data_IF_866183958441
#
_entry.id   IF_866183958441
#
_cell.length_a   1.000
_cell.length_b   1.000
_cell.length_c   1.000
_cell.angle_alpha   90.00
_cell.angle_beta   90.00
_cell.angle_gamma   90.00
#
_symmetry.space_group_name_H-M   'P 1'
#
loop_
_entity.id
_entity.type
_entity.pdbx_description
1 polymer ?
#
# COMPACT_ATOMS: atom_id res chain seq x y z
N UNK A 1 15.83 40.25 10.58
CA UNK A 1 16.19 39.00 11.41
C UNK A 1 15.05 37.30 10.95
N UNK A 2 13.92 37.82 10.79
CA UNK A 2 12.77 36.59 10.34
C UNK A 2 13.84 36.07 9.16
N UNK A 3 13.81 36.87 8.13
CA UNK A 3 14.50 36.19 6.94
C UNK A 3 15.87 34.95 7.14
N UNK A 4 16.97 35.52 8.26
CA UNK A 4 17.98 34.84 8.45
C UNK A 4 17.88 34.16 9.45
N UNK A 5 16.83 33.73 9.84
CA UNK A 5 16.12 32.64 10.54
C UNK A 5 15.78 31.31 9.79
N UNK A 6 15.17 31.94 8.75
CA UNK A 6 14.67 31.33 7.84
C UNK A 6 15.75 30.64 6.91
N UNK A 7 16.57 31.23 6.34
CA UNK A 7 18.12 30.61 5.57
C UNK A 7 18.34 29.68 6.69
N UNK A 8 18.28 29.83 8.15
CA UNK A 8 19.29 28.98 8.45
C UNK A 8 18.40 27.68 8.77
N UNK A 9 17.53 27.34 8.48
CA UNK A 9 15.81 25.95 8.77
C UNK A 9 16.74 25.53 7.45
N UNK A 10 16.64 26.25 6.41
CA UNK A 10 16.57 25.77 4.78
C UNK A 10 17.90 25.13 4.85
N UNK A 11 18.93 26.01 5.15
CA UNK A 11 20.88 25.12 4.83
C UNK A 11 20.11 23.60 5.75
N UNK A 12 19.98 23.64 6.79
CA UNK A 12 20.06 22.36 8.01
C UNK A 12 19.00 21.50 7.02
N UNK A 13 18.16 21.68 6.54
CA UNK A 13 16.78 20.91 5.64
C UNK A 13 17.65 20.44 4.69
N UNK A 14 18.65 21.23 3.73
CA UNK A 14 19.13 20.76 2.68
C UNK A 14 20.40 19.78 2.91
N UNK A 15 21.28 20.08 4.56
CA UNK A 15 21.96 18.78 4.91
C UNK A 15 21.41 17.15 5.17
N UNK A 16 20.18 17.45 5.67
CA UNK A 16 19.30 16.02 6.05
C UNK A 16 18.98 15.50 4.60
N UNK A 17 18.59 16.39 3.26
CA UNK A 17 18.48 16.02 2.22
C UNK A 17 19.53 15.11 1.80
N UNK A 18 20.90 15.64 1.99
CA UNK A 18 22.08 15.17 1.13
C UNK A 18 22.45 13.99 2.14
N UNK A 19 22.55 13.98 3.39
CA UNK A 19 22.43 12.95 4.03
C UNK A 19 21.94 11.48 3.86
N UNK A 20 20.60 11.61 3.78
CA UNK A 20 19.55 10.81 3.35
C UNK A 20 19.70 10.05 1.67
N UNK A 21 20.30 11.34 0.86
CA UNK A 21 21.01 10.93 -0.61
C UNK A 21 22.12 10.09 -0.69
N UNK A 22 23.28 9.84 0.11
CA UNK A 22 24.34 9.42 0.78
C UNK A 22 24.01 7.88 1.45
N UNK A 23 23.06 7.81 2.25
CA UNK A 23 22.81 6.50 3.00
C UNK A 23 21.72 5.67 1.94
N UNK A 24 21.08 6.43 1.15
CA UNK A 24 20.51 5.74 0.13
C UNK A 24 21.64 5.15 -1.34
N UNK A 25 22.42 5.57 -1.50
CA UNK A 25 23.88 5.20 -2.45
C UNK A 25 24.46 3.69 -1.83
N UNK A 26 24.81 3.82 -0.08
CA UNK A 26 25.37 3.16 0.57
C UNK A 26 24.28 1.84 0.45
N UNK A 27 22.91 1.88 1.03
CA UNK A 27 22.31 0.58 1.24
C UNK A 27 22.02 0.36 -0.77
N UNK A 28 22.01 0.76 -1.48
CA UNK A 28 21.91 0.57 -2.92
C UNK A 28 22.97 -0.59 -3.31
N UNK A 29 24.10 -0.37 -2.95
CA UNK A 29 25.50 -0.90 -2.60
C UNK A 29 25.14 -2.29 -2.06
N UNK A 30 24.66 -1.89 -0.82
CA UNK A 30 24.72 -2.87 0.29
C UNK A 30 23.92 -4.23 -0.32
N UNK A 31 22.70 -3.81 -0.77
CA UNK A 31 21.71 -4.39 -1.81
C UNK A 31 22.35 -5.34 -2.57
N UNK A 32 22.62 -4.55 -3.67
CA UNK A 32 24.08 -5.12 -5.01
C UNK A 32 24.50 -6.59 -4.14
N UNK A 33 25.66 -5.98 -3.30
CA UNK A 33 26.35 -6.82 -2.98
C UNK A 33 25.73 -8.27 -2.16
N UNK A 34 24.61 -8.14 -1.89
CA UNK A 34 23.67 -9.29 -0.90
C UNK A 34 22.91 -10.01 -2.16
N UNK A 35 23.24 -9.74 -3.48
CA UNK A 35 21.93 -10.03 -4.56
C UNK A 35 21.95 -11.97 -4.45
N UNK A 36 22.74 -12.35 -3.93
CA UNK A 36 22.58 -14.17 -3.34
C UNK A 36 22.39 -14.53 -2.23
N UNK A 37 21.88 -13.51 -1.16
CA UNK A 37 21.51 -13.79 -0.16
C UNK A 37 19.60 -12.66 0.10
N UNK A 38 18.76 -13.59 0.08
CA UNK A 38 16.98 -13.03 -0.49
C UNK A 38 16.85 -11.80 0.76
N UNK A 39 17.05 -12.47 2.20
CA UNK A 39 16.83 -11.75 3.34
C UNK A 39 17.93 -10.34 3.26
N UNK A 40 19.03 -10.22 3.12
CA UNK A 40 19.56 -9.03 3.03
C UNK A 40 19.36 -8.17 2.40
N UNK A 41 19.02 -8.65 1.00
CA UNK A 41 18.78 -8.08 -0.34
C UNK A 41 17.60 -7.01 -0.12
N UNK A 42 16.31 -8.19 0.40
CA UNK A 42 15.42 -7.24 0.78
C UNK A 42 15.66 -6.05 1.93
N UNK A 43 15.99 -6.46 3.13
CA UNK A 43 16.73 -5.59 4.41
C UNK A 43 17.43 -4.35 3.57
N UNK A 44 18.32 -4.63 2.65
CA UNK A 44 19.18 -3.43 2.54
C UNK A 44 18.26 -2.53 1.17
N UNK A 45 17.31 -3.28 0.51
CA UNK A 45 16.75 -2.51 -0.29
C UNK A 45 15.54 -2.10 0.12
N UNK A 46 15.03 -2.17 1.67
CA UNK A 46 14.12 -0.85 2.12
C UNK A 46 14.85 0.32 2.63
N UNK A 47 15.91 0.10 3.50
CA UNK A 47 16.86 1.00 4.37
C UNK A 47 17.54 2.09 2.81
N UNK A 48 17.89 1.42 1.84
CA UNK A 48 18.12 2.27 0.38
C UNK A 48 16.46 2.80 0.33
N UNK A 49 15.37 2.46 -0.19
CA UNK A 49 14.12 3.09 -0.12
C UNK A 49 13.96 3.95 0.66
N UNK A 50 13.78 3.89 2.42
CA UNK A 50 13.74 4.94 3.54
C UNK A 50 14.58 5.95 3.18
N UNK A 51 15.87 5.79 2.88
CA UNK A 51 16.93 6.86 2.54
C UNK A 51 16.37 7.70 1.37
N UNK A 52 15.90 7.18 0.36
CA UNK A 52 15.74 8.06 -0.72
C UNK A 52 14.58 8.51 -0.70
N UNK A 53 13.45 8.32 0.14
CA UNK A 53 12.33 8.97 0.45
C UNK A 53 12.25 10.05 1.18
N UNK A 54 12.88 9.72 2.09
CA UNK A 54 12.87 10.62 3.07
C UNK A 54 14.12 12.00 2.96
N UNK A 55 15.02 11.85 1.59
CA UNK A 55 15.97 12.56 0.96
C UNK A 55 14.90 13.65 0.00
N UNK A 56 13.87 12.77 -0.89
CA UNK A 56 13.05 13.65 -1.18
C UNK A 56 12.20 14.51 -0.30
N UNK A 57 11.37 14.05 0.65
CA UNK A 57 11.17 14.94 1.39
C UNK A 57 11.61 16.27 1.89
N UNK A 58 12.64 15.71 1.95
CA UNK A 58 13.45 16.97 2.59
C UNK A 58 13.90 18.16 1.89
N UNK A 59 14.32 17.30 0.15
CA UNK A 59 14.16 18.47 -1.15
C UNK A 59 12.66 19.40 -0.95
N UNK A 60 11.10 18.62 -0.63
CA UNK A 60 9.96 19.17 -1.09
C UNK A 60 9.88 20.35 -0.26
N UNK A 61 10.51 20.11 1.14
CA UNK A 61 10.54 21.00 2.27
C UNK A 61 11.21 22.14 1.65
N UNK A 62 11.86 22.50 0.94
CA UNK A 62 12.89 23.13 0.96
C UNK A 62 12.08 23.95 -0.37
N UNK A 63 11.64 23.26 -1.37
CA UNK A 63 10.89 24.38 -3.09
C UNK A 63 9.48 24.51 -2.23
N UNK A 64 9.36 25.27 -1.71
CA UNK A 64 8.02 25.92 -0.95
C UNK A 64 6.87 25.29 -1.49
N UNK A 65 6.48 24.20 -2.27
CA UNK A 65 5.27 23.50 -3.00
C UNK A 65 4.05 22.54 -1.27
N UNK A 66 3.41 23.60 -1.39
CA UNK A 66 2.75 23.68 -0.80
C UNK A 66 1.45 23.84 -1.76
N UNK A 67 1.52 23.38 -2.76
CA UNK A 67 0.17 23.39 -3.99
C UNK A 67 -1.25 23.23 -3.10
N UNK A 68 -1.40 24.53 -3.33
CA UNK A 68 -3.47 24.74 -2.94
C UNK A 68 -4.05 23.95 -4.13
N UNK A 69 -4.54 23.26 -3.82
CA UNK A 69 -5.52 22.35 -4.94
C UNK A 69 -6.73 23.10 -5.58
N UNK A 70 -6.86 24.21 -5.54
CA UNK A 70 -8.19 24.59 -6.07
C UNK A 70 -6.97 25.57 -7.43
N UNK A 71 -7.42 25.02 -8.43
CA UNK A 71 -7.67 25.57 -9.89
C UNK A 71 -6.91 24.93 -10.89
N UNK A 72 -7.47 24.07 -11.36
CA UNK A 72 -7.35 23.57 -12.87
C UNK A 72 -8.57 23.10 -13.55
N UNK A 73 -9.30 23.25 -13.93
CA UNK A 73 -10.46 22.63 -14.84
C UNK A 73 -10.93 24.03 -16.02
N UNK A 74 -10.41 23.69 -17.28
CA UNK A 74 -10.57 24.14 -18.20
C UNK A 74 -10.58 22.90 -19.65
N UNK A 75 -11.46 22.60 -20.37
CA UNK A 75 -11.30 21.97 -21.61
C UNK A 75 -10.49 21.61 -22.55
N UNK A 76 -10.76 20.11 -22.94
CA UNK A 76 -10.92 19.44 -23.91
C UNK A 76 -10.95 18.31 -24.50
N UNK A 77 -11.44 18.02 -25.17
CA UNK A 77 -12.34 16.21 -25.14
C UNK A 77 -11.81 15.42 -25.80
N UNK A 78 -12.34 13.86 -25.10
CA UNK A 78 -12.17 12.66 -26.30
C UNK A 78 -10.99 12.18 -27.39
N UNK A 79 -10.11 12.01 -26.12
CA UNK A 79 -9.85 10.27 -26.40
C UNK A 79 -8.82 9.86 -25.07
N UNK A 80 -8.92 10.63 -24.20
CA UNK A 80 -7.95 10.35 -23.19
C UNK A 80 -7.89 10.69 -21.96
N UNK A 81 -9.01 9.87 -21.60
CA UNK A 81 -9.59 9.49 -20.35
C UNK A 81 -8.95 8.23 -19.66
N UNK A 82 -8.25 7.58 -20.27
CA UNK A 82 -7.26 6.41 -19.43
C UNK A 82 -6.34 6.63 -19.38
N UNK A 83 -5.50 7.87 -20.08
CA UNK A 83 -3.77 8.24 -19.55
C UNK A 83 -4.19 9.44 -18.38
N UNK A 84 -5.28 10.28 -18.17
CA UNK A 84 -5.66 11.28 -17.83
C UNK A 84 -6.37 11.06 -15.83
N UNK A 85 -6.22 10.21 -15.57
CA UNK A 85 -6.85 9.39 -14.37
C UNK A 85 -5.82 9.14 -13.84
N UNK A 86 -4.91 8.01 -14.43
CA UNK A 86 -3.56 7.59 -13.80
C UNK A 86 -2.62 8.28 -13.18
N UNK A 87 -2.16 9.72 -13.50
CA UNK A 87 -1.03 10.68 -12.80
C UNK A 87 -1.02 11.29 -11.74
N UNK A 88 -3.17 11.66 -11.48
CA UNK A 88 -3.75 12.23 -10.60
C UNK A 88 -3.07 10.93 -9.51
N UNK A 89 -3.54 10.14 -9.79
CA UNK A 89 -3.45 9.07 -8.48
C UNK A 89 -1.98 8.91 -8.49
N UNK A 90 -0.61 9.07 -8.69
CA UNK A 90 0.18 8.83 -8.21
C UNK A 90 0.56 9.56 -7.35
N UNK A 91 0.46 11.07 -7.43
CA UNK A 91 0.89 12.22 -6.96
C UNK A 91 -0.02 11.94 -5.21
N UNK A 92 -1.11 11.23 -5.44
CA UNK A 92 -2.10 11.28 -4.21
C UNK A 92 -1.44 10.29 -3.70
N UNK A 93 -1.26 9.10 -3.93
CA UNK A 93 -0.52 7.94 -3.74
C UNK A 93 1.10 8.56 -2.93
N UNK A 94 1.81 8.93 -3.29
CA UNK A 94 3.05 10.13 -3.07
C UNK A 94 2.92 10.80 -1.86
N UNK A 95 1.39 11.80 -1.86
CA UNK A 95 1.78 12.38 -0.51
C UNK A 95 0.84 11.45 0.27
N UNK A 96 0.72 10.57 0.46
CA UNK A 96 0.71 9.66 1.73
C UNK A 96 -1.62 10.13 2.27
N UNK A 97 -1.45 9.48 3.24
CA UNK A 97 -3.21 9.64 3.99
C UNK A 97 -3.98 8.87 3.21
N UNK A 98 -3.58 7.57 2.73
CA UNK A 98 -4.89 6.71 1.70
C UNK A 98 -4.49 5.54 2.88
N UNK A 99 -5.04 4.28 2.36
CA UNK A 99 -5.27 3.08 2.79
C UNK A 99 -5.43 2.56 1.50
N UNK A 100 -4.18 1.30 1.49
CA UNK A 100 -4.63 0.57 -0.21
C UNK A 100 -5.27 -0.98 0.64
N UNK A 101 -6.01 -0.95 0.85
CA UNK A 101 -6.64 -2.06 0.87
C UNK A 101 -6.38 -3.45 -0.49
N UNK A 102 -5.92 -4.26 -0.72
CA UNK A 102 -5.49 -4.91 -1.58
C UNK A 102 -5.84 -6.43 -1.21
N UNK A 103 -6.32 -7.30 -2.31
CA UNK A 103 -6.56 -8.77 -2.30
C UNK A 103 -5.17 -9.25 -2.47
N UNK A 104 -5.55 -10.37 -1.74
CA UNK A 104 -4.18 -11.09 -1.98
C UNK A 104 -3.92 -12.07 -3.18
N UNK A 105 -2.50 -12.55 -3.48
CA UNK A 105 -2.42 -12.89 -5.23
C UNK A 105 -3.20 -14.09 -5.35
N UNK A 106 -2.93 -14.24 -6.51
CA UNK A 106 -3.87 -15.63 -6.96
C UNK A 106 -3.59 -16.54 -6.20
N UNK A 107 -4.57 -17.14 -5.60
CA UNK A 107 -4.54 -18.73 -5.45
C UNK A 107 -5.47 -19.63 -5.71
N UNK A 108 -4.61 -20.86 -6.26
CA UNK A 108 -5.28 -22.24 -7.14
C UNK A 108 -4.42 -23.62 -6.46
N UNK A 109 -4.11 -23.54 -5.56
CA UNK A 109 -3.14 -24.48 -4.99
C UNK A 109 -3.75 -24.86 -3.82
N UNK A 110 -4.56 -25.91 -3.90
CA UNK A 110 -5.34 -26.80 -2.78
C UNK A 110 -6.70 -26.02 -2.58
N UNK A 111 -7.42 -26.22 -1.75
CA UNK A 111 -8.92 -26.06 -1.46
C UNK A 111 -9.08 -25.34 0.18
N UNK A 112 -9.85 -24.53 0.52
CA UNK A 112 -10.15 -24.21 1.51
C UNK A 112 -11.05 -25.64 2.51
N UNK A 113 -10.39 -26.14 3.19
CA UNK A 113 -11.30 -27.07 4.19
C UNK A 113 -12.06 -26.26 5.37
N UNK A 114 -13.23 -27.27 5.42
CA UNK A 114 -14.45 -26.68 6.67
C UNK A 114 -13.74 -26.26 7.75
N UNK A 115 -12.89 -26.82 8.25
CA UNK A 115 -12.29 -26.37 9.72
C UNK A 115 -10.96 -25.77 9.32
N UNK A 116 -10.65 -24.56 8.90
CA UNK A 116 -9.43 -24.19 8.54
C UNK A 116 -8.50 -23.53 9.80
N UNK A 117 -7.33 -24.09 10.10
CA UNK A 117 -5.98 -24.08 10.89
C UNK A 117 -5.49 -22.81 10.13
N UNK A 118 -5.38 -21.80 10.60
CA UNK A 118 -4.60 -20.49 10.45
C UNK A 118 -3.34 -20.57 10.59
N UNK A 119 -2.94 -21.71 11.81
CA UNK A 119 -1.54 -22.18 11.63
C UNK A 119 -0.95 -23.23 10.73
N UNK A 120 -1.91 -24.00 10.21
CA UNK A 120 -1.74 -24.78 9.38
C UNK A 120 -2.11 -24.35 7.23
N UNK A 121 -1.29 -24.01 6.93
CA UNK A 121 -1.40 -23.81 5.72
C UNK A 121 -1.85 -25.13 4.92
N UNK A 122 -1.69 -26.10 4.95
CA UNK A 122 -1.85 -27.40 4.48
C UNK A 122 -4.02 -27.24 4.75
N UNK A 123 -4.74 -26.73 5.45
CA UNK A 123 -5.91 -26.75 5.09
C UNK A 123 -6.88 -25.62 4.59
N UNK A 124 -6.04 -25.07 4.06
CA UNK A 124 -6.21 -24.06 3.05
C UNK A 124 -5.66 -23.59 1.50
N UNK A 125 -6.87 -23.03 0.84
CA UNK A 125 -6.21 -22.58 -0.54
C UNK A 125 -5.15 -21.49 -0.45
N UNK A 126 -3.90 -22.20 -1.21
CA UNK A 126 -2.63 -21.05 -0.71
C UNK A 126 -2.17 -20.63 -2.25
N UNK A 127 -1.34 -19.26 -2.29
CA UNK A 127 -0.95 -18.97 -3.51
C UNK A 127 -0.66 -20.13 -4.62
N UNK A 128 -1.18 -20.13 -6.04
CA UNK A 128 -0.20 -20.53 -6.90
C UNK A 128 1.34 -19.52 -7.21
N UNK A 129 2.30 -20.19 -8.10
CA UNK A 129 3.44 -19.59 -8.72
C UNK A 129 3.07 -18.12 -9.27
N UNK A 130 1.99 -18.50 -9.78
CA UNK A 130 1.55 -17.08 -10.06
C UNK A 130 1.27 -15.49 -9.18
N UNK A 131 -0.01 -16.37 -8.41
CA UNK A 131 0.31 -15.20 -6.81
C UNK A 131 1.35 -14.90 -6.64
N UNK A 132 2.20 -16.12 -6.47
CA UNK A 132 3.82 -15.12 -5.59
C UNK A 132 4.31 -14.27 -6.35
N UNK A 133 4.52 -14.11 -7.86
CA UNK A 133 4.94 -13.24 -8.42
C UNK A 133 4.39 -12.20 -8.37
N UNK A 134 3.06 -12.34 -8.27
CA UNK A 134 2.26 -10.95 -8.28
C UNK A 134 2.68 -10.10 -6.95
N UNK A 135 2.74 -11.03 -5.99
CA UNK A 135 3.01 -10.53 -4.93
C UNK A 135 4.26 -10.13 -4.13
N UNK A 136 5.38 -10.41 -5.12
CA UNK A 136 6.54 -9.88 -5.16
C UNK A 136 6.61 -8.44 -6.41
N UNK A 137 5.92 -8.64 -7.39
CA UNK A 137 5.86 -7.62 -7.97
C UNK A 137 5.02 -6.15 -7.72
N UNK A 138 3.94 -6.74 -7.04
CA UNK A 138 3.61 -5.13 -6.56
C UNK A 138 4.08 -4.55 -5.49
N UNK A 139 5.05 -5.21 -4.34
CA UNK A 139 5.77 -4.79 -3.58
C UNK A 139 7.02 -3.80 -4.60
N UNK A 140 7.14 -3.97 -5.02
CA UNK A 140 8.15 -3.91 -6.36
C UNK A 140 8.08 -2.35 -7.14
N UNK A 141 6.90 -2.28 -7.28
CA UNK A 141 5.65 -1.23 -7.82
C UNK A 141 6.17 -0.38 -7.18
N UNK A 142 5.40 -0.52 -5.96
CA UNK A 142 5.06 0.57 -4.71
C UNK A 142 6.46 1.03 -4.63
N UNK A 143 7.42 0.62 -4.84
CA UNK A 143 9.09 0.87 -3.92
C UNK A 143 9.44 1.71 -5.10
N UNK A 144 9.52 1.02 -6.66
CA UNK A 144 9.65 2.27 -7.93
C UNK A 144 9.19 3.19 -7.92
N UNK A 145 8.00 3.28 -7.43
CA UNK A 145 7.11 4.58 -7.42
C UNK A 145 7.22 5.40 -6.36
N UNK A 146 8.23 5.17 -5.46
CA UNK A 146 8.09 5.72 -4.38
C UNK A 146 7.37 6.21 -3.39
N UNK A 147 6.33 5.29 -3.15
CA UNK A 147 4.87 5.13 -2.55
C UNK A 147 5.35 4.98 -1.28
N UNK A 148 4.54 6.24 -0.35
CA UNK A 148 5.39 5.77 1.29
C UNK A 148 4.58 4.86 2.13
N UNK A 149 5.09 3.67 2.35
CA UNK A 149 4.14 2.93 3.03
C UNK A 149 4.09 2.98 4.57
N UNK A 150 3.14 3.14 5.49
CA UNK A 150 3.52 2.91 6.96
C UNK A 150 3.48 1.22 7.21
N UNK A 151 4.46 0.81 8.00
CA UNK A 151 4.99 -0.05 8.51
C UNK A 151 4.46 -0.31 10.20
N UNK A 152 4.00 -1.46 10.58
CA UNK A 152 3.32 -2.75 9.80
C UNK A 152 2.50 -2.73 8.31
N UNK A 153 2.52 -3.29 7.76
CA UNK A 153 1.56 -3.69 6.59
C UNK A 153 0.60 -4.96 7.30
N UNK A 154 -1.15 -4.74 7.08
CA UNK A 154 -2.07 -5.70 8.35
C UNK A 154 -2.00 -6.87 7.01
N UNK A 155 -2.28 -8.29 7.59
CA UNK A 155 -2.38 -8.99 6.44
C UNK A 155 -3.47 -10.13 7.29
N UNK A 156 -4.48 -10.33 6.64
CA UNK A 156 -5.43 -11.50 6.63
C UNK A 156 -4.78 -12.77 7.19
N UNK A 157 -5.09 -13.31 9.04
CA UNK A 157 -4.85 -14.52 8.98
C UNK A 157 -4.76 -15.93 8.07
N UNK A 158 -5.38 -16.00 7.22
CA UNK A 158 -4.91 -16.69 5.65
C UNK A 158 -3.67 -16.52 5.06
N UNK A 159 -3.21 -17.89 5.23
CA UNK A 159 -2.00 -18.03 4.96
C UNK A 159 -1.23 -17.58 3.39
N UNK A 160 -2.21 -17.34 2.10
CA UNK A 160 -2.43 -16.71 1.35
C UNK A 160 -2.15 -15.43 0.86
N UNK A 161 -3.25 -14.64 2.35
CA UNK A 161 -2.84 -13.08 2.63
C UNK A 161 -1.74 -12.96 2.94
N UNK A 162 -1.32 -13.49 4.15
CA UNK A 162 0.08 -13.63 4.77
C UNK A 162 1.48 -13.24 3.92
N UNK A 163 1.27 -14.69 3.41
CA UNK A 163 2.33 -14.88 2.40
C UNK A 163 2.60 -13.77 1.19
N UNK A 164 1.32 -13.42 0.90
CA UNK A 164 1.26 -11.72 -0.33
C UNK A 164 1.97 -11.17 0.43
N UNK A 165 1.63 -10.37 1.63
CA UNK A 165 2.12 -9.60 2.49
C UNK A 165 3.51 -9.74 2.51
N UNK A 166 3.99 -11.04 3.07
CA UNK A 166 5.36 -11.24 3.38
C UNK A 166 6.40 -11.41 2.05
N UNK A 167 5.74 -11.70 1.46
CA UNK A 167 6.60 -11.52 -0.46
C UNK A 167 7.18 -10.15 -0.61
N UNK A 168 5.85 -9.50 -0.61
CA UNK A 168 5.62 -8.01 -0.75
C UNK A 168 6.68 -6.76 -0.08
N UNK A 169 6.55 -7.70 1.14
CA UNK A 169 6.96 -6.18 2.17
C UNK A 169 8.47 -7.03 3.04
N UNK A 170 8.49 -8.17 2.95
CA UNK A 170 9.42 -8.34 4.20
C UNK A 170 8.59 -9.20 5.71
N UNK A 171 8.70 -10.49 5.97
CA UNK A 171 8.10 -10.88 6.87
C UNK A 171 8.48 -9.88 8.15
N UNK A 172 9.25 -9.19 8.54
CA UNK A 172 9.43 -8.72 9.59
C UNK A 172 8.51 -7.29 9.89
N UNK A 173 8.47 -7.05 8.60
CA UNK A 173 7.16 -5.29 8.02
C UNK A 173 5.54 -6.17 8.40
N UNK A 174 5.29 -7.33 8.62
CA UNK A 174 4.43 -7.67 8.26
C UNK A 174 3.30 -8.13 10.05
N UNK A 175 1.96 -7.58 10.09
CA UNK A 175 1.53 -7.43 11.42
C UNK A 175 0.10 -8.43 10.79
N UNK A 176 -0.13 -9.67 11.19
CA UNK A 176 -1.25 -10.66 11.24
C UNK A 176 -2.44 -10.09 12.48
N UNK A 177 -3.50 -9.66 11.52
CA UNK A 177 -4.50 -9.16 12.49
C UNK A 177 -5.58 -10.10 12.30
N UNK A 178 -6.65 -10.34 13.33
CA UNK A 178 -7.40 -11.28 13.15
C UNK A 178 -8.82 -10.92 12.42
N UNK A 179 -8.95 -10.06 12.35
CA UNK A 179 -10.18 -9.11 11.90
C UNK A 179 -10.00 -9.00 10.52
N UNK A 180 -9.27 -9.34 9.40
CA UNK A 180 -9.23 -9.23 8.18
C UNK A 180 -9.09 -10.31 7.93
N UNK A 181 -9.72 -11.45 8.83
CA UNK A 181 -9.40 -13.01 8.61
C UNK A 181 -11.52 -12.95 8.53
N UNK A 182 -12.10 -12.06 9.41
CA UNK A 182 -13.74 -11.55 9.10
C UNK A 182 -14.04 -11.37 7.99
N UNK A 183 -13.75 -10.79 7.14
CA UNK A 183 -13.93 -10.18 5.74
C UNK A 183 -14.00 -11.13 4.70
N UNK A 184 -13.33 -12.33 4.93
CA UNK A 184 -13.80 -13.76 4.35
C UNK A 184 -14.72 -13.78 4.17
N UNK A 185 -15.42 -14.14 5.35
CA UNK A 185 -16.72 -14.49 5.45
C UNK A 185 -17.71 -13.79 5.01
N UNK A 186 -17.72 -12.83 4.64
CA UNK A 186 -18.49 -11.80 3.96
C UNK A 186 -19.22 -12.72 2.78
N UNK A 187 -18.04 -13.40 1.57
CA UNK A 187 -18.12 -13.71 0.89
C UNK A 187 -19.33 -15.16 1.08
N UNK A 188 -19.63 -15.69 2.38
CA UNK A 188 -20.68 -16.81 2.52
C UNK A 188 -21.76 -16.86 3.17
N UNK A 189 -22.69 -17.24 3.70
CA UNK A 189 -23.84 -16.95 4.04
C UNK A 189 -23.85 -16.52 5.98
N UNK A 190 -23.70 -15.35 5.89
CA UNK A 190 -23.95 -14.92 7.32
C UNK A 190 -25.02 -14.42 7.59
N UNK A 191 -25.76 -14.34 9.52
CA UNK A 191 -27.25 -14.28 9.78
C UNK A 191 -26.76 -12.37 9.60
N UNK A 192 -27.76 -11.83 9.58
CA UNK A 192 -27.69 -9.87 9.25
C UNK A 192 -26.90 -9.68 10.38
N UNK A 193 -27.21 -9.62 11.74
CA UNK A 193 -26.16 -9.26 12.75
C UNK A 193 -24.42 -9.58 12.80
N UNK A 194 -24.41 -10.85 12.72
CA UNK A 194 -22.77 -11.19 12.16
C UNK A 194 -22.29 -10.22 10.99
N UNK A 195 -23.23 -10.38 10.16
CA UNK A 195 -23.02 -8.76 8.88
C UNK A 195 -22.59 -7.56 8.92
N UNK A 196 -23.52 -7.22 9.80
CA UNK A 196 -23.64 -5.98 10.15
C UNK A 196 -22.49 -5.28 11.10
N UNK A 197 -22.02 -6.12 12.08
CA UNK A 197 -20.85 -6.52 12.87
C UNK A 197 -19.58 -5.93 12.11
N UNK A 198 -19.33 -7.64 11.09
CA UNK A 198 -18.48 -6.97 10.27
C UNK A 198 -18.07 -5.63 9.61
N UNK A 199 -19.22 -5.45 9.10
CA UNK A 199 -19.58 -4.22 7.83
C UNK A 199 -18.98 -3.07 9.20
N UNK A 200 -19.67 -2.82 10.35
CA UNK A 200 -19.20 -1.63 11.25
C UNK A 200 -17.45 -1.98 11.68
N UNK A 201 -16.94 -2.84 12.23
CA UNK A 201 -15.98 -2.72 12.34
C UNK A 201 -14.90 -2.99 11.09
N UNK A 202 -15.44 -3.36 9.95
CA UNK A 202 -14.71 -2.97 8.36
C UNK A 202 -14.48 -1.17 8.52
N UNK A 203 -15.85 -0.13 8.44
CA UNK A 203 -16.03 0.94 8.65
C UNK A 203 -15.07 1.68 9.09
N UNK A 204 -15.07 1.05 10.29
CA UNK A 204 -14.20 1.91 11.32
C UNK A 204 -12.67 1.48 11.09
N UNK A 205 -12.41 0.58 10.48
CA UNK A 205 -10.96 0.68 10.05
C UNK A 205 -10.82 1.26 9.26
N UNK A 206 -11.40 1.53 8.17
CA UNK A 206 -11.18 1.84 6.79
C UNK A 206 -11.17 3.80 7.14
N UNK A 207 -11.90 4.09 8.38
CA UNK A 207 -12.02 5.71 9.28
C UNK A 207 -10.60 6.26 9.70
N UNK A 208 -9.84 5.31 9.95
CA UNK A 208 -8.42 5.64 10.60
C UNK A 208 -7.67 6.07 10.10
N UNK A 209 -7.25 7.41 10.05
CA UNK A 209 -6.17 7.81 9.00
C UNK A 209 -4.74 7.91 9.50
N UNK A 210 -3.69 7.38 8.57
CA UNK A 210 -2.83 7.30 8.37
C UNK A 210 -1.67 8.08 8.97
N UNK A 211 -0.64 7.85 9.58
CA UNK A 211 0.17 8.53 10.08
C UNK A 211 1.00 9.24 8.46
N UNK A 212 1.00 10.37 9.13
CA UNK A 212 1.19 11.92 7.96
C UNK A 212 1.92 11.59 6.59
N UNK A 213 2.32 11.81 5.71
CA UNK A 213 2.57 11.47 4.74
C UNK A 213 3.16 9.95 4.06
N UNK A 214 2.13 9.47 4.92
CA UNK A 214 2.65 8.08 4.37
C UNK A 214 1.24 6.98 3.91
N UNK A 215 1.12 5.82 3.69
CA UNK A 215 -0.07 4.92 2.86
C UNK A 215 -0.07 4.19 4.32
N UNK A 216 -1.49 3.12 4.37
CA UNK A 216 -1.17 2.42 5.07
C UNK A 216 -1.67 0.63 4.10
N UNK A 217 -1.25 0.06 4.15
CA UNK A 217 -1.18 -1.44 3.29
C UNK A 217 -2.22 -2.52 4.25
N UNK A 218 -3.17 -2.75 3.68
CA UNK A 218 -3.75 -4.10 4.20
C UNK A 218 -3.89 -5.03 2.97
N UNK A 219 -3.37 -6.37 3.70
CA UNK A 219 -3.50 -7.76 2.41
C UNK A 219 -4.19 -8.31 3.07
N UNK A 220 -5.54 -8.63 1.92
CA UNK A 220 -7.05 -9.54 2.50
C UNK A 220 -7.82 -10.01 1.54
N UNK A 221 -8.65 -9.52 1.44
CA UNK A 221 -9.70 -10.91 0.48
C UNK A 221 -10.79 -9.91 -0.45
N UNK A 222 -11.30 -10.21 -1.51
CA UNK A 222 -12.07 -9.94 -2.10
C UNK A 222 -13.67 -8.92 -1.06
N UNK A 223 -14.61 -8.38 -1.78
CA UNK A 223 -15.67 -8.08 -1.14
C UNK A 223 -16.39 -9.26 -2.43
N UNK A 224 -17.90 -9.39 -1.41
CA UNK A 224 -19.14 -9.82 -2.46
C UNK A 224 -19.78 -8.30 -3.26
N UNK A 225 -20.22 -9.13 -5.10
CA UNK A 225 -20.64 -8.07 -4.99
C UNK A 225 -21.67 -6.99 -4.12
N UNK A 226 -22.48 -7.51 -4.01
CA UNK A 226 -23.36 -6.75 -3.45
C UNK A 226 -23.36 -5.36 -2.19
N UNK A 227 -21.61 -5.40 -2.01
CA UNK A 227 -21.37 -4.24 -1.31
C UNK A 227 -20.46 -2.83 -2.05
N UNK A 228 -21.20 -3.24 -3.25
CA UNK A 228 -20.98 -1.70 -4.19
C UNK A 228 -19.27 -1.57 -4.07
N UNK A 229 -18.75 -2.13 -3.82
CA UNK A 229 -17.34 -2.36 -3.96
C UNK A 229 -16.91 -4.02 -5.16
N UNK A 230 -16.46 -3.47 -6.51
CA UNK A 230 -16.43 -4.44 -7.46
C UNK A 230 -15.96 -5.18 -6.97
N UNK A 231 -15.59 -7.03 -7.36
CA UNK A 231 -14.97 -7.62 -7.39
C UNK A 231 -13.79 -7.51 -7.87
N UNK A 232 -13.05 -7.16 -6.28
CA UNK A 232 -11.58 -6.95 -6.53
C UNK A 232 -10.72 -8.33 -7.05
N UNK A 233 -10.05 -7.86 -8.57
CA UNK A 233 -9.31 -8.83 -8.89
C UNK A 233 -8.06 -9.28 -8.08
N UNK A 234 -7.38 -10.73 -8.38
CA UNK A 234 -6.12 -10.87 -7.59
C UNK A 234 -4.51 -9.53 -7.96
N UNK A 235 -4.34 -9.35 -6.33
CA UNK A 235 -3.49 -7.68 -6.70
C UNK A 235 -4.35 -6.63 -7.06
N UNK A 236 -5.60 -6.75 -7.14
CA UNK A 236 -6.54 -5.37 -7.13
C UNK A 236 -6.71 -5.13 -5.72
N UNK A 237 -6.09 -3.46 -6.12
CA UNK A 237 -5.97 -2.31 -4.46
C UNK A 237 -7.33 -1.68 -5.08
N UNK A 238 -8.10 -1.52 -3.80
CA UNK A 238 -8.99 -0.47 -3.43
C UNK A 238 -8.44 0.66 -2.69
N UNK A 239 -7.75 2.02 -3.48
CA UNK A 239 -7.71 3.58 -2.74
C UNK A 239 -8.36 3.60 -2.35
N UNK A 240 -8.71 3.74 -0.73
CA UNK A 240 -9.42 4.24 0.39
C UNK A 240 -8.84 6.03 0.98
N UNK A 241 -9.58 6.90 0.70
CA UNK A 241 -9.65 8.14 1.57
C UNK A 241 -10.01 7.87 3.08
N UNK A 242 -9.53 7.74 4.69
CA UNK A 242 -10.24 8.10 5.77
C UNK A 242 -10.75 9.63 5.67
N UNK A 243 -11.64 10.06 6.16
CA UNK A 243 -12.40 11.11 6.78
C UNK A 243 -12.32 11.29 8.37
N UNK A 244 -11.81 10.51 8.63
CA UNK A 244 -11.40 10.43 10.22
C UNK A 244 -12.55 9.71 10.91
N UNK A 245 -12.16 9.35 12.51
CA UNK A 245 -13.29 8.74 13.06
C UNK A 245 -14.47 8.92 13.11
N UNK A 246 -15.51 7.96 13.17
CA UNK A 246 -17.26 8.48 12.44
C UNK A 246 -17.12 9.44 11.73
N UNK A 247 -16.36 9.75 10.79
CA UNK A 247 -16.68 10.62 9.48
C UNK A 247 -16.94 10.05 8.35
N UNK A 248 -16.10 8.35 8.13
CA UNK A 248 -16.58 7.53 7.06
C UNK A 248 -15.19 7.89 6.10
N UNK A 249 -15.55 7.26 4.83
CA UNK A 249 -13.94 6.94 4.40
C UNK A 249 -14.91 7.14 2.59
N UNK A 250 -13.76 7.64 2.01
CA UNK A 250 -14.33 7.79 -0.05
C UNK A 250 -13.36 6.50 -0.67
N UNK A 251 -14.20 5.80 -1.33
CA UNK A 251 -13.25 5.05 -2.54
C UNK A 251 -12.72 5.69 -3.35
N UNK A 252 -11.48 6.03 -3.44
CA UNK A 252 -10.72 6.81 -4.56
C UNK A 252 -10.78 6.29 -5.58
N UNK A 253 -10.11 5.18 -6.10
CA UNK A 253 -10.08 4.34 -7.23
C UNK A 253 -10.28 2.40 -6.44
N UNK A 254 -10.53 1.88 -7.56
CA UNK A 254 -9.83 0.39 -7.62
C UNK A 254 -8.42 0.04 -8.72
N UNK A 255 -7.77 -0.24 -8.68
CA UNK A 255 -6.54 -0.54 -9.77
C UNK A 255 -6.05 -1.57 -9.54
N UNK A 256 -5.95 -2.56 -10.79
CA UNK A 256 -5.53 -3.53 -11.14
C UNK A 256 -4.04 -3.66 -10.44
N UNK A 257 -3.19 -4.89 -10.78
CA UNK A 257 -1.71 -4.95 -10.80
C UNK A 257 -1.19 -4.69 -12.03
N UNK A 258 -1.94 -4.28 -13.26
CA UNK A 258 -1.31 -3.91 -13.91
C UNK A 258 -1.46 -2.54 -14.36
N UNK A 259 -2.45 -1.93 -14.48
CA UNK A 259 -3.12 -0.53 -14.21
C UNK A 259 -1.54 -0.12 -13.03
N UNK A 260 -1.35 -0.84 -11.99
CA UNK A 260 -0.65 0.04 -11.06
C UNK A 260 1.06 -0.52 -11.52
N UNK A 261 1.83 -1.04 -12.33
CA UNK A 261 2.32 -1.59 -12.98
C UNK A 261 2.62 -0.47 -14.12
N UNK A 262 1.84 0.29 -14.92
CA UNK A 262 1.58 1.23 -15.73
C UNK A 262 1.93 2.76 -15.85
N UNK A 263 1.99 2.52 -14.19
CA UNK A 263 2.51 4.06 -13.43
C UNK A 263 3.85 4.11 -13.35
N UNK A 264 4.76 3.30 -13.89
CA UNK A 264 6.37 3.20 -13.91
C UNK A 264 6.51 3.91 -15.17
N UNK A 265 5.74 3.60 -16.11
CA UNK A 265 6.32 4.13 -17.77
C UNK A 265 5.62 5.72 -18.00
#
# INVERSE_FOLDING_TARGET
MIDQQCEGINQRIEQWALFHFAQEDQFKRLKMASVNNPALFYQYGEQQFFNKALAFRYKAMIAGSLIPYTKMVESAENNTQISREVKPLLNLLLNGGYILYTRHGESTVGEDQANIDFQNCSTQRNLSGNGKRQAVSYGEILRSLYIPVNFPVLASPFCRARETAELAFGEENVQVDPFWGEIYKLSGHLNEREQERILKALQSALEIIPPLGTNKVIIAHSFPKAFGLNQIPDMGTVVVKPLGDGKGYEVVALITLTELSDLLK
#
